data_IF_541057393690
#
_entry.id   IF_541057393690
#
_cell.length_a   1.000
_cell.length_b   1.000
_cell.length_c   1.000
_cell.angle_alpha   90.00
_cell.angle_beta   90.00
_cell.angle_gamma   90.00
#
_symmetry.space_group_name_H-M   'P 1'
#
loop_
_entity.id
_entity.type
_entity.pdbx_description
1 polymer ?
#
# COMPACT_ATOMS: atom_id res chain seq x y z
N UNK A 1 5.11 11.23 14.34
CA UNK A 1 5.55 9.40 14.70
C UNK A 1 6.13 8.78 13.67
N UNK A 2 5.71 8.44 12.41
CA UNK A 2 6.00 7.15 11.04
C UNK A 2 7.46 8.10 10.94
N UNK A 3 7.90 9.05 10.95
CA UNK A 3 9.07 9.61 10.40
C UNK A 3 10.39 9.00 11.08
N UNK A 4 9.80 9.59 12.99
CA UNK A 4 10.91 9.05 13.56
C UNK A 4 10.88 7.19 13.38
N UNK A 5 10.02 6.66 13.64
CA UNK A 5 10.57 5.17 13.17
C UNK A 5 10.77 4.88 11.95
N UNK A 6 10.81 5.44 11.22
CA UNK A 6 11.12 5.18 9.93
C UNK A 6 12.39 5.27 9.82
N UNK A 7 13.16 6.77 10.76
CA UNK A 7 14.79 7.12 10.16
C UNK A 7 15.31 6.17 11.61
N UNK A 8 14.60 5.17 12.27
CA UNK A 8 15.07 4.14 13.44
C UNK A 8 15.29 3.19 12.62
N UNK A 9 14.36 2.52 11.62
CA UNK A 9 14.46 1.26 11.94
C UNK A 9 14.83 0.85 10.40
N UNK A 10 15.12 1.84 9.55
CA UNK A 10 15.33 1.60 7.88
C UNK A 10 16.81 2.22 7.77
N UNK A 11 17.93 1.17 7.35
CA UNK A 11 19.45 1.08 7.29
C UNK A 11 19.94 2.45 6.35
N UNK A 12 20.75 2.92 7.06
CA UNK A 12 21.66 3.80 6.06
C UNK A 12 21.40 4.03 4.59
N UNK A 13 21.66 3.00 4.18
CA UNK A 13 21.43 2.98 2.77
C UNK A 13 20.39 2.56 1.85
N UNK A 14 19.73 2.34 2.74
CA UNK A 14 17.80 1.92 2.15
C UNK A 14 17.40 2.49 0.83
N UNK A 15 17.66 3.77 0.95
CA UNK A 15 17.46 4.59 -0.65
C UNK A 15 17.98 3.99 -1.84
N UNK A 16 19.18 3.31 -1.35
CA UNK A 16 19.80 2.54 -2.68
C UNK A 16 19.81 0.89 -3.03
N UNK A 17 19.35 0.66 -1.82
CA UNK A 17 18.41 -1.11 -1.76
C UNK A 17 16.90 -1.03 -2.71
N UNK A 18 16.00 0.28 -2.34
CA UNK A 18 15.07 0.26 -2.73
C UNK A 18 15.16 0.61 -4.14
N UNK A 19 16.39 1.05 -4.69
CA UNK A 19 16.44 1.87 -5.87
C UNK A 19 16.22 0.68 -7.36
N UNK A 20 14.67 0.96 -7.84
CA UNK A 20 14.10 0.21 -9.34
C UNK A 20 13.64 -0.94 -8.54
N UNK A 21 13.73 -1.57 -6.89
CA UNK A 21 13.14 -2.75 -6.44
C UNK A 21 11.96 -2.14 -5.62
N UNK A 22 12.00 -0.99 -5.17
CA UNK A 22 10.66 -0.35 -4.62
C UNK A 22 10.05 1.02 -5.74
N UNK A 23 8.34 0.62 -5.65
CA UNK A 23 7.86 1.78 -6.35
C UNK A 23 6.89 2.38 -5.31
N UNK A 24 7.12 3.35 -5.07
CA UNK A 24 6.17 4.36 -4.44
C UNK A 24 5.26 5.37 -4.59
N UNK A 25 4.00 4.93 -4.69
CA UNK A 25 2.52 5.84 -5.20
C UNK A 25 2.52 7.26 -4.21
N UNK A 26 2.79 8.40 -5.14
CA UNK A 26 2.45 9.34 -4.37
C UNK A 26 1.25 10.44 -5.46
N UNK A 27 0.77 11.19 -4.83
CA UNK A 27 -0.12 11.77 -5.62
C UNK A 27 -0.06 13.42 -4.92
N UNK A 28 0.52 14.10 -5.55
CA UNK A 28 0.03 15.83 -5.33
C UNK A 28 -1.18 16.35 -5.50
N UNK A 29 -1.06 17.40 -4.65
CA UNK A 29 -2.28 18.28 -4.23
C UNK A 29 -3.32 18.58 -5.24
N UNK A 30 -2.22 19.04 -6.92
CA UNK A 30 -3.07 19.25 -8.04
C UNK A 30 -4.28 17.95 -8.72
N UNK A 31 -5.26 18.85 -8.93
CA UNK A 31 -6.27 18.24 -9.37
C UNK A 31 -6.10 17.17 -10.83
N UNK A 32 -5.23 17.92 -11.67
CA UNK A 32 -4.68 17.60 -12.62
C UNK A 32 -3.69 16.46 -13.15
N UNK A 33 -2.48 16.36 -12.01
CA UNK A 33 -1.87 15.26 -11.99
C UNK A 33 -2.08 13.63 -11.68
N UNK A 34 -2.07 13.18 -12.28
CA UNK A 34 -2.16 11.70 -11.53
C UNK A 34 -1.03 11.26 -10.97
N UNK A 35 -1.18 9.99 -10.08
CA UNK A 35 -0.49 9.49 -8.94
C UNK A 35 1.21 9.57 -9.53
N UNK A 36 2.36 9.56 -8.97
CA UNK A 36 3.36 9.25 -9.66
C UNK A 36 4.20 8.39 -8.99
N UNK A 37 4.63 7.27 -9.68
CA UNK A 37 5.61 6.42 -9.18
C UNK A 37 6.92 6.77 -8.89
N UNK A 38 7.48 6.31 -7.90
CA UNK A 38 8.43 7.25 -7.67
C UNK A 38 9.32 5.89 -7.26
N UNK A 39 10.55 5.60 -8.02
CA UNK A 39 11.72 4.42 -7.69
C UNK A 39 12.97 4.73 -7.79
N UNK A 40 13.45 6.20 -8.01
CA UNK A 40 14.49 6.52 -7.57
C UNK A 40 14.55 7.19 -6.41
N UNK A 41 15.14 7.43 -5.23
CA UNK A 41 15.64 7.69 -4.16
C UNK A 41 17.04 8.16 -3.83
N UNK A 42 17.19 9.92 -3.84
CA UNK A 42 18.24 10.75 -3.36
C UNK A 42 19.07 10.62 -2.51
N UNK A 43 17.87 10.07 -0.97
CA UNK A 43 18.31 9.87 0.04
C UNK A 43 18.04 9.27 0.68
N UNK A 44 18.44 8.63 2.73
CA UNK A 44 17.06 7.75 3.10
C UNK A 44 16.42 8.67 3.10
N UNK A 45 16.45 9.79 3.57
CA UNK A 45 15.58 11.06 4.24
C UNK A 45 14.45 11.63 2.55
N UNK A 46 14.85 11.56 1.41
CA UNK A 46 13.96 11.40 0.70
C UNK A 46 13.54 10.20 -0.01
N UNK A 47 13.65 8.73 0.63
CA UNK A 47 12.95 7.59 0.39
C UNK A 47 12.12 8.30 1.48
N UNK A 48 12.16 8.24 3.05
CA UNK A 48 11.27 8.25 4.08
C UNK A 48 10.36 9.79 3.96
N UNK A 49 10.75 10.35 2.97
CA UNK A 49 9.27 11.56 2.54
C UNK A 49 8.95 10.95 1.60
N UNK A 50 9.31 10.16 0.32
CA UNK A 50 8.06 9.58 -0.58
C UNK A 50 7.09 8.49 0.05
N UNK A 51 7.94 7.70 1.06
CA UNK A 51 6.98 6.64 1.70
C UNK A 51 5.65 7.63 2.94
N UNK A 52 5.61 8.90 3.81
CA UNK A 52 5.36 9.14 4.21
C UNK A 52 4.14 9.89 3.77
N UNK A 53 4.33 10.63 2.05
CA UNK A 53 3.80 11.15 1.07
C UNK A 53 2.57 10.12 0.92
N UNK A 54 2.78 8.65 0.54
CA UNK A 54 2.21 8.13 0.02
C UNK A 54 1.21 7.33 1.04
N UNK A 55 0.97 7.31 2.41
CA UNK A 55 0.18 7.16 3.16
C UNK A 55 -0.15 8.49 3.78
N UNK A 56 -0.09 9.80 3.29
CA UNK A 56 -0.87 10.54 4.14
C UNK A 56 -2.16 10.51 4.12
N UNK A 57 -2.98 10.38 4.41
CA UNK A 57 -4.12 10.10 4.16
C UNK A 57 -4.51 11.66 4.98
N UNK A 58 -5.58 12.70 4.30
CA UNK A 58 -5.43 13.76 5.05
C UNK A 58 -6.76 13.69 6.28
N UNK A 59 -6.28 13.83 7.27
CA UNK A 59 -6.73 14.71 8.60
C UNK A 59 -7.47 12.46 9.53
N UNK A 60 -6.41 11.79 8.89
CA UNK A 60 -6.05 10.69 9.76
C UNK A 60 -4.75 10.35 10.59
N UNK A 61 -3.61 10.29 9.87
CA UNK A 61 -2.61 10.44 10.21
C UNK A 61 -1.57 11.66 11.58
N UNK A 62 -2.27 12.86 11.21
CA UNK A 62 -2.13 13.88 11.53
C UNK A 62 -3.06 15.20 11.56
N UNK A 63 -2.99 16.45 12.41
CA UNK A 63 -4.23 17.12 12.07
C UNK A 63 -3.64 18.01 10.66
N UNK A 64 -2.57 18.20 10.00
CA UNK A 64 -2.34 18.14 8.24
C UNK A 64 -3.15 17.38 7.19
N UNK A 65 -3.62 17.89 6.07
CA UNK A 65 -4.15 17.57 5.33
C UNK A 65 -3.37 17.26 4.35
N UNK A 66 -1.57 17.53 4.18
CA UNK A 66 -0.79 17.03 3.13
C UNK A 66 0.32 16.88 3.63
N UNK A 67 1.56 16.44 2.96
CA UNK A 67 2.75 16.31 3.43
C UNK A 67 3.48 16.88 2.40
N UNK A 68 4.88 17.09 2.69
CA UNK A 68 5.90 17.81 1.55
C UNK A 68 7.23 16.80 1.09
N UNK A 69 6.74 16.35 -0.16
CA UNK A 69 7.96 15.79 -0.90
C UNK A 69 8.37 16.19 -1.88
N UNK A 70 9.57 16.54 -1.98
CA UNK A 70 10.39 17.10 -3.37
C UNK A 70 10.12 18.79 -2.80
N UNK A 71 9.74 19.13 -2.52
CA UNK A 71 9.20 20.72 -2.60
C UNK A 71 7.29 20.79 -2.85
N UNK A 72 6.96 20.08 -2.91
CA UNK A 72 5.36 20.10 -3.50
C UNK A 72 4.30 19.25 -2.04
N UNK A 73 2.99 19.55 -1.77
CA UNK A 73 2.13 19.48 -1.54
C UNK A 73 1.60 18.23 -1.86
N UNK A 74 1.61 16.84 -0.92
CA UNK A 74 1.19 15.32 -1.36
C UNK A 74 0.11 14.80 -0.25
N UNK A 75 -0.88 14.21 -1.03
CA UNK A 75 -1.68 13.45 -0.40
C UNK A 75 -1.02 11.76 -0.28
N UNK A 76 -2.19 10.79 0.58
CA UNK A 76 -2.02 10.03 -0.16
C UNK A 76 -2.07 9.23 -1.43
N UNK A 77 -0.89 8.10 -2.01
CA UNK A 77 -1.11 7.61 -3.25
C UNK A 77 -2.53 7.12 -3.79
N UNK A 78 -2.70 6.44 -2.57
CA UNK A 78 -4.29 5.73 -2.85
C UNK A 78 -5.72 6.52 -3.59
N UNK A 79 -5.71 7.91 -3.08
CA UNK A 79 -6.73 9.08 -2.87
C UNK A 79 -7.27 8.89 -4.30
N UNK A 80 -6.44 8.73 -5.74
CA UNK A 80 -7.06 8.51 -6.98
C UNK A 80 -7.68 6.69 -7.11
N UNK A 81 -6.22 6.59 -7.27
CA UNK A 81 -6.13 5.19 -7.72
C UNK A 81 -5.36 4.07 -6.02
N UNK A 82 -6.15 3.27 -5.72
CA UNK A 82 -6.09 2.73 -4.40
C UNK A 82 -5.01 1.46 -4.72
N UNK A 83 -4.69 0.89 -6.13
CA UNK A 83 -3.39 0.05 -6.23
C UNK A 83 -3.34 0.65 -7.80
N UNK A 84 -1.37 0.93 -7.84
CA UNK A 84 -0.98 1.42 -8.75
C UNK A 84 -0.87 0.16 -9.63
N UNK A 85 -1.09 0.91 -11.08
CA UNK A 85 -1.08 -0.01 -12.04
C UNK A 85 0.29 -0.06 -12.46
N UNK A 86 0.58 -1.29 -12.41
CA UNK A 86 2.10 -2.06 -12.64
C UNK A 86 2.47 -1.97 -14.12
N UNK A 87 1.62 -2.04 -15.26
CA UNK A 87 2.05 -2.20 -16.66
C UNK A 87 3.33 -1.36 -17.35
N UNK A 88 3.41 -0.69 -16.42
CA UNK A 88 4.35 0.61 -16.87
C UNK A 88 6.23 0.29 -16.23
N UNK A 89 5.90 -0.63 -15.40
CA UNK A 89 6.81 -1.16 -14.09
C UNK A 89 7.51 -2.50 -14.60
N UNK A 90 6.70 -2.99 -15.32
CA UNK A 90 7.05 -4.87 -15.16
C UNK A 90 8.07 -4.52 -16.20
N UNK A 91 9.05 -5.29 -16.22
CA UNK A 91 9.77 -5.56 -17.75
C UNK A 91 9.02 -7.13 -18.12
N UNK A 92 9.11 -7.36 -19.65
CA UNK A 92 8.95 -8.51 -20.28
C UNK A 92 9.18 -9.79 -19.14
N UNK A 93 8.04 -10.42 -19.26
CA UNK A 93 7.74 -11.72 -19.05
C UNK A 93 7.30 -11.41 -17.10
N UNK A 94 7.56 -10.41 -16.44
CA UNK A 94 6.73 -10.08 -15.36
C UNK A 94 5.67 -10.19 -15.06
N UNK A 95 5.42 -10.17 -14.51
CA UNK A 95 3.33 -10.35 -13.93
C UNK A 95 3.66 -9.29 -12.28
N UNK A 96 2.95 -8.53 -12.34
CA UNK A 96 2.43 -7.90 -10.91
C UNK A 96 1.20 -9.05 -10.10
N UNK A 97 1.60 -8.90 -8.82
CA UNK A 97 0.29 -9.68 -7.66
C UNK A 97 -0.23 -8.58 -7.49
N UNK A 98 -2.05 -8.03 -7.11
CA UNK A 98 -2.42 -7.13 -6.71
C UNK A 98 -3.07 -7.82 -5.18
N UNK A 99 -2.15 -7.32 -4.06
CA UNK A 99 -2.39 -7.58 -3.18
C UNK A 99 -3.54 -6.51 -2.05
N UNK A 100 -4.29 -7.12 -1.90
CA UNK A 100 -5.75 -5.74 -1.12
C UNK A 100 -6.30 -6.43 0.14
N UNK A 101 -6.13 -5.43 1.10
CA UNK A 101 -6.90 -5.96 3.07
C UNK A 101 -8.29 -5.75 2.57
N UNK A 102 -9.19 -5.12 1.35
CA UNK A 102 -10.28 -4.55 1.17
C UNK A 102 -11.37 -5.56 1.25
N UNK A 103 -12.79 -5.73 0.98
CA UNK A 103 -13.63 -6.47 1.14
C UNK A 103 -14.00 -6.77 -0.40
N UNK A 104 -14.33 -7.67 -0.86
CA UNK A 104 -14.14 -8.44 -2.32
C UNK A 104 -15.41 -7.43 -3.21
N UNK A 105 -16.39 -6.82 -2.26
CA UNK A 105 -17.44 -5.70 -3.16
C UNK A 105 -16.41 -4.20 -3.24
N UNK A 106 -15.73 -4.17 -2.42
CA UNK A 106 -14.78 -2.69 -2.97
C UNK A 106 -13.40 -3.09 -4.33
N UNK A 107 -13.37 -3.91 -3.99
CA UNK A 107 -12.51 -4.90 -5.07
C UNK A 107 -13.04 -4.56 -6.38
N UNK A 108 -14.17 -5.32 -6.86
CA UNK A 108 -14.92 -4.89 -7.63
C UNK A 108 -15.51 -3.74 -8.32
N UNK A 109 -16.21 -2.59 -6.87
CA UNK A 109 -16.47 -1.81 -7.29
C UNK A 109 -15.33 -0.56 -8.08
N UNK A 110 -14.14 -1.14 -7.69
CA UNK A 110 -12.79 -0.19 -7.97
C UNK A 110 -12.21 -0.91 -9.45
N UNK A 111 -12.46 -2.09 -10.21
CA UNK A 111 -12.28 -2.49 -10.98
C UNK A 111 -10.53 -2.89 -10.44
N UNK A 112 -10.70 -3.66 -9.32
CA UNK A 112 -9.13 -3.73 -8.87
C UNK A 112 -9.01 -4.88 -9.35
N UNK A 113 -7.97 -5.92 -9.87
CA UNK A 113 -8.41 -7.27 -9.77
C UNK A 113 -7.61 -7.80 -9.19
N UNK A 114 -8.16 -8.34 -7.45
CA UNK A 114 -7.63 -8.88 -6.30
C UNK A 114 -7.24 -10.47 -7.05
N UNK A 115 -5.93 -10.57 -6.06
CA UNK A 115 -5.20 -11.68 -6.55
C UNK A 115 -4.94 -12.58 -4.58
N UNK A 116 -4.05 -11.49 -3.81
CA UNK A 116 -4.20 -12.11 -2.42
C UNK A 116 -4.95 -11.01 -1.50
N UNK A 117 -6.35 -11.50 -0.71
CA UNK A 117 -6.51 -11.06 -0.03
C UNK A 117 -7.80 -11.57 0.59
N UNK A 118 -8.35 -11.13 2.21
CA UNK A 118 -9.19 -11.96 3.11
C UNK A 118 -10.65 -12.38 2.51
N UNK A 119 -10.57 -11.55 1.53
CA UNK A 119 -12.18 -12.16 0.96
C UNK A 119 -12.01 -13.44 -0.09
N UNK A 120 -10.95 -14.08 -0.36
CA UNK A 120 -10.21 -14.93 -1.49
C UNK A 120 -10.42 -16.22 -0.14
N UNK A 121 -10.03 -16.03 1.04
CA UNK A 121 -9.62 -17.21 1.74
C UNK A 121 -11.53 -17.47 2.42
N UNK A 122 -11.59 -19.17 1.85
CA UNK A 122 -13.07 -19.43 2.51
C UNK A 122 -13.10 -19.74 3.94
N UNK A 123 -11.83 -19.77 4.74
CA UNK A 123 -11.90 -19.73 6.10
C UNK A 123 -12.11 -17.96 6.60
N UNK A 124 -11.73 -17.36 5.95
CA UNK A 124 -12.14 -16.08 6.57
C UNK A 124 -13.19 -15.33 7.60
N UNK A 125 -12.80 -15.49 8.89
CA UNK A 125 -13.94 -15.08 9.83
C UNK A 125 -14.31 -13.87 10.01
N UNK A 126 -14.10 -12.90 9.20
CA UNK A 126 -14.25 -11.59 9.38
C UNK A 126 -15.72 -11.07 8.37
N UNK A 127 -16.47 -10.57 8.39
CA UNK A 127 -17.63 -10.22 7.24
C UNK A 127 -16.85 -9.08 6.72
N UNK A 128 -17.77 -8.63 5.43
CA UNK A 128 -17.31 -7.88 4.58
C UNK A 128 -17.21 -6.57 5.51
N UNK A 129 -17.90 -6.23 6.60
CA UNK A 129 -18.48 -4.81 7.52
C UNK A 129 -17.28 -4.53 8.22
N UNK A 130 -17.38 -5.58 8.76
CA UNK A 130 -15.49 -6.03 10.01
C UNK A 130 -14.59 -5.30 9.56
N UNK A 131 -13.95 -5.55 7.97
CA UNK A 131 -13.11 -5.94 7.34
C UNK A 131 -13.14 -4.17 7.03
N UNK A 132 -14.14 -3.83 6.52
CA UNK A 132 -14.83 -2.04 6.12
C UNK A 132 -13.83 -1.20 7.04
N UNK A 133 -14.62 -1.88 8.11
CA UNK A 133 -14.24 -0.77 9.50
C UNK A 133 -12.82 -0.79 9.75
N UNK A 134 -12.17 -1.58 9.74
CA UNK A 134 -10.89 -2.50 10.12
C UNK A 134 -9.62 -1.45 9.00
N UNK A 135 -10.05 -1.14 8.25
CA UNK A 135 -9.18 -0.16 6.89
C UNK A 135 -8.84 1.52 7.98
N UNK A 136 -10.31 1.71 8.59
CA UNK A 136 -10.07 2.95 9.18
C UNK A 136 -9.94 2.93 10.65
N UNK A 137 -10.28 2.15 11.29
CA UNK A 137 -10.39 1.99 13.01
C UNK A 137 -9.13 0.55 12.60
N UNK A 138 -8.02 0.55 13.49
CA UNK A 138 -6.87 -0.46 13.80
C UNK A 138 -7.77 -1.56 15.04
N UNK A 139 -7.60 -3.09 14.25
CA UNK A 139 -8.96 -3.53 14.54
C UNK A 139 -7.87 -4.05 16.43
N UNK A 140 -8.81 -5.03 16.96
CA UNK A 140 -7.96 -5.44 18.44
C UNK A 140 -7.17 -6.16 18.03
N UNK A 141 -5.86 -6.01 18.87
CA UNK A 141 -4.51 -6.97 18.73
C UNK A 141 -4.84 -8.55 18.18
N UNK A 142 -5.42 -8.97 19.32
CA UNK A 142 -6.29 -10.54 18.98
C UNK A 142 -6.91 -10.57 17.21
N UNK A 143 -7.28 -9.59 16.75
CA UNK A 143 -7.82 -9.77 15.40
C UNK A 143 -6.98 -9.31 14.39
N UNK A 144 -5.83 -8.34 15.05
CA UNK A 144 -4.72 -8.15 13.73
C UNK A 144 -4.04 -9.45 13.20
N UNK A 145 -3.72 -9.91 14.56
CA UNK A 145 -3.23 -11.82 14.23
C UNK A 145 -4.02 -12.31 13.15
N UNK A 146 -5.16 -12.48 13.66
CA UNK A 146 -6.10 -13.00 12.63
C UNK A 146 -6.07 -12.77 11.01
N UNK A 147 -6.20 -10.76 11.13
CA UNK A 147 -5.55 -10.88 9.61
C UNK A 147 -4.63 -11.06 9.08
N UNK A 148 -3.55 -11.10 9.67
CA UNK A 148 -2.08 -11.59 9.60
C UNK A 148 -2.12 -13.15 9.00
N UNK A 149 -2.48 -13.97 9.70
CA UNK A 149 -2.86 -15.27 9.58
C UNK A 149 -3.53 -15.37 8.14
N UNK A 150 -4.70 -14.68 7.90
CA UNK A 150 -5.57 -14.69 7.15
C UNK A 150 -4.96 -14.48 5.83
N UNK A 151 -3.82 -13.35 6.06
CA UNK A 151 -3.35 -12.89 4.55
C UNK A 151 -2.38 -13.67 3.80
N UNK A 152 -1.67 -14.45 5.08
CA UNK A 152 -0.65 -15.56 5.38
C UNK A 152 -1.32 -16.83 4.33
N UNK A 153 -2.38 -17.05 4.51
CA UNK A 153 -3.36 -18.19 4.06
C UNK A 153 -3.41 -18.13 2.38
N UNK A 154 -3.94 -17.07 2.17
CA UNK A 154 -4.15 -16.15 0.83
C UNK A 154 -3.38 -15.98 0.25
N UNK A 155 -1.97 -15.78 1.06
CA UNK A 155 -0.55 -16.02 -0.33
C UNK A 155 -0.40 -17.28 -0.86
N UNK A 156 -0.27 -18.50 -0.03
CA UNK A 156 -0.37 -19.64 0.02
C UNK A 156 -1.51 -20.25 -0.79
N UNK A 157 -2.70 -19.99 -0.69
CA UNK A 157 -3.38 -20.33 -1.49
C UNK A 157 -3.36 -19.56 -3.40
N UNK A 158 -2.33 -18.81 -3.45
CA UNK A 158 -2.29 -17.90 -4.64
C UNK A 158 -0.92 -18.88 -5.19
N UNK A 159 -0.30 -18.90 -4.39
CA UNK A 159 0.76 -19.63 -5.19
C UNK A 159 0.89 -21.50 -5.13
N UNK A 160 -0.67 -22.31 -4.40
CA UNK A 160 -0.71 -23.47 -4.47
C UNK A 160 -1.40 -23.26 -6.42
N UNK A 161 -2.13 -22.08 -6.33
CA UNK A 161 -2.89 -22.15 -7.75
C UNK A 161 -2.25 -21.59 -8.71
N UNK A 162 -0.99 -21.48 -8.56
CA UNK A 162 -0.15 -21.45 -9.55
C UNK A 162 0.99 -22.48 -10.36
N UNK A 163 0.84 -23.49 -9.23
CA UNK A 163 1.74 -24.37 -9.38
C UNK A 163 1.05 -25.26 -9.75
N UNK A 164 -0.41 -26.08 -9.43
CA UNK A 164 -1.16 -26.83 -10.07
C UNK A 164 -1.50 -26.32 -11.84
#
# INVERSE_FOLDING_TARGET
MLRKLLHALLPADAHEICRECLYVAVQPISFTKPPTLVSEFFSKDDLIEALIASCYIPGYLDHGFTSMFRGQPHVDGGFKDLVPRLANVLKPGERGVHVLPFPDWVARALDIPIEIGPSLVPENVFRDVELFRMIFVPPTEADAWRLFAIGQQAGINYLEAKLA
#
